data_IF_964433114157
#
_entry.id   IF_964433114157
#
_cell.length_a   1.000
_cell.length_b   1.000
_cell.length_c   1.000
_cell.angle_alpha   90.00
_cell.angle_beta   90.00
_cell.angle_gamma   90.00
#
_symmetry.space_group_name_H-M   'P 1'
#
loop_
_entity.id
_entity.type
_entity.pdbx_description
1 polymer ?
#
# COMPACT_ATOMS: atom_id res chain seq x y z
N UNK A 1 -0.87 -16.68 0.83
CA UNK A 1 0.29 -15.48 0.64
C UNK A 1 -0.75 -14.03 0.63
N UNK A 2 -1.35 -13.88 -0.68
CA UNK A 2 -1.96 -13.15 -1.18
C UNK A 2 -2.86 -12.75 -0.23
N UNK A 3 -3.74 -13.58 -0.02
CA UNK A 3 -5.24 -13.18 1.28
C UNK A 3 -4.85 -13.16 2.39
N UNK A 4 -3.52 -13.38 2.93
CA UNK A 4 -3.31 -12.86 4.33
C UNK A 4 -2.84 -11.90 4.21
N UNK A 5 -2.43 -11.28 3.37
CA UNK A 5 -1.31 -9.87 3.56
C UNK A 5 -2.99 -9.29 3.39
N UNK A 6 -3.80 -9.23 2.05
CA UNK A 6 -5.08 -7.93 2.24
C UNK A 6 -5.97 -8.34 2.76
N UNK A 7 -5.94 -9.47 3.53
CA UNK A 7 -7.29 -9.46 4.50
C UNK A 7 -6.48 -8.57 5.56
N UNK A 8 -5.65 -9.03 6.20
CA UNK A 8 -4.74 -8.06 7.11
C UNK A 8 -4.79 -6.54 6.81
N UNK A 9 -4.26 -6.37 5.77
CA UNK A 9 -4.61 -4.73 5.08
C UNK A 9 -6.35 -4.43 5.38
N UNK A 10 -7.14 -4.56 5.22
CA UNK A 10 -8.55 -4.40 5.51
C UNK A 10 -9.52 -4.88 6.79
N UNK A 11 -8.58 -5.72 7.83
CA UNK A 11 -8.98 -5.90 9.30
C UNK A 11 -8.84 -4.20 9.68
N UNK A 12 -8.47 -3.51 9.71
CA UNK A 12 -8.29 -2.08 10.51
C UNK A 12 -9.34 -1.40 10.43
N UNK A 13 -10.05 -0.66 9.18
CA UNK A 13 -11.08 0.26 8.89
C UNK A 13 -12.13 -0.24 7.73
N UNK A 14 -13.16 -0.46 7.44
CA UNK A 14 -14.45 -0.82 6.11
C UNK A 14 -13.82 0.28 5.52
N UNK A 15 -13.51 1.57 6.05
CA UNK A 15 -13.69 2.58 4.78
C UNK A 15 -12.25 2.50 4.08
N UNK A 16 -11.64 2.11 4.79
CA UNK A 16 -10.00 1.85 4.53
C UNK A 16 -9.71 0.44 3.89
N UNK A 17 -10.57 -0.40 3.91
CA UNK A 17 -10.96 -1.79 3.65
C UNK A 17 -11.27 -1.14 1.84
N UNK A 18 -12.17 -0.71 1.86
CA UNK A 18 -12.90 -0.41 0.61
C UNK A 18 -11.67 0.19 -0.42
N UNK A 19 -10.85 0.77 0.00
CA UNK A 19 -9.60 1.44 -0.71
C UNK A 19 -8.77 0.69 -1.14
N UNK A 20 -8.42 -0.57 -0.04
CA UNK A 20 -7.19 -1.71 -0.26
C UNK A 20 -7.80 -2.50 -1.56
N UNK A 21 -9.09 -2.48 -1.48
CA UNK A 21 -9.89 -3.53 -2.69
C UNK A 21 -9.82 -2.71 -4.05
N UNK A 22 -10.00 -1.54 -3.97
CA UNK A 22 -10.22 -0.30 -5.24
C UNK A 22 -8.94 -0.57 -5.63
N UNK A 23 -7.93 0.19 -4.69
CA UNK A 23 -6.35 -0.07 -5.31
C UNK A 23 -6.18 -1.74 -6.19
N UNK A 24 -6.71 -2.85 -5.07
CA UNK A 24 -6.30 -3.90 -6.14
C UNK A 24 -6.95 -4.22 -7.09
N UNK A 25 -8.41 -3.67 -7.25
CA UNK A 25 -9.14 -3.70 -8.34
C UNK A 25 -8.79 -2.70 -10.13
N UNK A 26 -7.97 -1.56 -9.33
CA UNK A 26 -7.25 -0.94 -10.58
C UNK A 26 -5.80 -1.70 -10.89
N UNK A 27 -5.29 -2.70 -9.65
CA UNK A 27 -4.16 -2.75 -10.26
C UNK A 27 -4.24 -4.47 -11.87
N UNK A 28 -5.46 -5.02 -11.04
CA UNK A 28 -5.97 -5.80 -12.12
C UNK A 28 -6.75 -5.47 -13.24
N UNK A 29 -7.04 -4.54 -13.56
CA UNK A 29 -7.65 -3.17 -14.72
C UNK A 29 -6.61 -3.48 -15.37
N UNK A 30 -4.92 -2.79 -15.06
CA UNK A 30 -4.09 -2.57 -16.02
C UNK A 30 -3.47 -3.86 -16.22
N UNK A 31 -3.27 -4.94 -15.68
CA UNK A 31 -2.91 -6.49 -15.88
C UNK A 31 -3.97 -7.01 -16.94
N UNK A 32 -5.05 -6.94 -16.77
CA UNK A 32 -5.93 -7.41 -18.09
C UNK A 32 -5.62 -6.93 -18.90
N UNK A 33 -5.26 -5.26 -18.99
CA UNK A 33 -5.49 -4.35 -20.40
C UNK A 33 -3.95 -5.15 -20.68
N UNK A 34 -2.71 -4.87 -20.54
CA UNK A 34 -1.47 -5.93 -20.84
C UNK A 34 -1.92 -7.12 -21.71
N UNK A 35 -2.22 -7.85 -20.93
CA UNK A 35 -2.73 -9.24 -21.48
C UNK A 35 -3.34 -9.36 -22.59
N UNK A 36 -4.60 -7.92 -22.79
CA UNK A 36 -5.02 -7.61 -24.23
C UNK A 36 -4.05 -6.67 -25.38
N UNK A 37 -3.06 -6.34 -24.80
CA UNK A 37 -1.91 -5.95 -25.68
C UNK A 37 -1.95 -3.91 -25.80
N UNK A 38 -3.28 -3.75 -24.81
CA UNK A 38 -3.30 -2.32 -24.62
C UNK A 38 -2.12 -1.74 -23.50
N UNK A 39 -1.49 -0.78 -23.86
CA UNK A 39 -1.11 0.38 -22.52
C UNK A 39 -2.40 1.24 -21.73
N UNK A 40 -2.40 1.02 -20.77
CA UNK A 40 -3.15 2.27 -19.58
C UNK A 40 -1.84 2.78 -18.64
N UNK A 41 -2.70 4.11 -18.65
CA UNK A 41 -2.02 5.02 -17.60
C UNK A 41 -2.38 4.22 -16.12
N UNK A 42 -0.93 3.40 -15.22
CA UNK A 42 -1.21 2.71 -13.85
C UNK A 42 -2.18 3.65 -13.25
N UNK A 43 -1.38 5.24 -12.68
CA UNK A 43 -1.91 5.88 -11.91
C UNK A 43 -3.55 6.54 -12.26
N UNK A 44 -3.85 6.46 -13.26
CA UNK A 44 -5.04 6.90 -13.71
C UNK A 44 -6.11 5.52 -13.22
N UNK A 45 -5.58 4.48 -13.89
CA UNK A 45 -6.66 2.96 -13.48
C UNK A 45 -7.09 2.85 -12.32
N UNK A 46 -5.92 3.08 -10.89
CA UNK A 46 -6.49 3.26 -9.89
C UNK A 46 -7.22 4.47 -9.37
N UNK A 47 -6.69 5.59 -9.90
CA UNK A 47 -7.69 7.23 -9.63
C UNK A 47 -9.42 6.96 -9.70
N UNK A 48 -9.00 6.32 -11.10
CA UNK A 48 -10.92 5.83 -11.30
C UNK A 48 -11.18 5.03 -10.51
N UNK A 49 -10.70 4.13 -9.82
CA UNK A 49 -10.92 3.17 -8.52
C UNK A 49 -11.68 4.11 -7.31
N UNK A 50 -11.00 5.12 -7.08
CA UNK A 50 -10.90 5.82 -6.39
C UNK A 50 -12.27 6.59 -5.84
N UNK A 51 -13.02 6.73 -7.68
CA UNK A 51 -14.26 7.66 -7.43
C UNK A 51 -15.25 6.46 -6.80
N UNK A 52 -15.09 4.74 -7.21
CA UNK A 52 -15.84 3.88 -6.63
C UNK A 52 -15.72 3.53 -5.24
N UNK A 53 -14.63 3.89 -4.80
CA UNK A 53 -14.49 4.12 -3.29
C UNK A 53 -15.51 4.92 -2.56
N UNK A 54 -15.05 6.38 -3.48
CA UNK A 54 -15.87 6.90 -2.82
C UNK A 54 -17.39 6.63 -2.62
N UNK A 55 -18.15 6.32 -3.69
CA UNK A 55 -19.35 6.29 -3.98
C UNK A 55 -19.75 4.83 -3.00
N UNK A 56 -18.98 4.06 -2.58
CA UNK A 56 -19.25 2.39 -1.88
C UNK A 56 -19.32 3.25 -0.50
N UNK A 57 -18.54 4.28 -0.17
CA UNK A 57 -18.21 4.54 1.71
C UNK A 57 -19.68 6.03 1.78
N UNK A 58 -20.59 6.36 0.49
CA UNK A 58 -21.07 7.38 0.41
C UNK A 58 -20.22 8.78 0.49
N UNK A 59 -19.19 9.31 0.10
CA UNK A 59 -18.80 10.24 0.01
C UNK A 59 -19.43 11.39 -1.24
N UNK A 60 -19.99 12.85 -1.38
CA UNK A 60 -19.92 13.52 -2.50
C UNK A 60 -19.26 13.59 -3.18
N UNK A 61 -18.98 12.90 -4.46
CA UNK A 61 -17.99 13.25 -5.66
C UNK A 61 -18.49 14.66 -6.29
N UNK A 62 -17.90 15.55 -6.74
CA UNK A 62 -17.15 16.66 -7.79
C UNK A 62 -18.12 16.04 -8.98
N UNK A 63 -19.39 17.28 -9.20
CA UNK A 63 -20.21 16.58 -10.25
C UNK A 63 -19.50 16.48 -11.88
N UNK A 64 -18.85 17.27 -12.12
CA UNK A 64 -17.69 17.22 -13.45
C UNK A 64 -16.68 16.25 -13.27
N UNK A 65 -16.50 15.39 -12.20
CA UNK A 65 -15.41 14.15 -12.37
C UNK A 65 -15.66 13.22 -13.03
N UNK A 66 -15.06 12.54 -14.23
CA UNK A 66 -14.86 11.30 -14.90
C UNK A 66 -15.38 10.02 -14.13
N UNK A 67 -16.64 10.29 -13.55
CA UNK A 67 -16.88 9.03 -12.53
C UNK A 67 -17.41 7.94 -13.65
N UNK A 68 -16.36 6.84 -13.51
CA UNK A 68 -16.56 5.28 -13.90
C UNK A 68 -17.95 4.33 -14.13
N UNK A 69 -17.93 3.95 -14.64
CA UNK A 69 -19.01 2.75 -14.60
C UNK A 69 -19.08 1.72 -13.56
N UNK A 70 -20.01 1.43 -12.74
CA UNK A 70 -19.91 1.09 -11.63
C UNK A 70 -19.87 -0.64 -11.74
N UNK A 71 -18.86 -1.00 -11.27
CA UNK A 71 -18.40 -1.89 -11.48
C UNK A 71 -18.55 -3.42 -10.63
N UNK A 72 -18.63 -4.65 -10.56
CA UNK A 72 -19.61 -5.74 -9.62
C UNK A 72 -19.17 -5.59 -8.59
N UNK A 73 -17.99 -5.06 -8.20
CA UNK A 73 -17.21 -5.33 -6.69
C UNK A 73 -17.91 -4.07 -5.89
N UNK A 74 -18.49 -2.74 -6.41
CA UNK A 74 -18.81 -1.81 -5.54
C UNK A 74 -20.51 -2.18 -5.30
N UNK A 75 -21.32 -3.53 -5.80
CA UNK A 75 -22.38 -3.55 -5.20
C UNK A 75 -22.25 -4.39 -4.25
N UNK A 76 -20.95 -5.68 -4.15
CA UNK A 76 -20.57 -6.52 -3.06
C UNK A 76 -19.87 -5.78 -2.04
N UNK A 77 -18.95 -4.84 -2.00
CA UNK A 77 -18.62 -4.28 -0.70
C UNK A 77 -19.51 -2.76 -0.45
N UNK A 78 -20.58 -2.26 -0.73
CA UNK A 78 -21.70 -1.84 -0.73
C UNK A 78 -22.46 -2.84 0.54
N UNK A 79 -23.03 -4.34 0.12
CA UNK A 79 -23.29 -4.80 0.67
C UNK A 79 -22.69 -4.99 2.31
N UNK A 80 -21.70 -5.41 1.98
CA UNK A 80 -20.30 -6.30 3.07
C UNK A 80 -20.68 -5.01 4.01
N UNK A 81 -20.39 -3.34 3.89
CA UNK A 81 -20.55 -2.19 4.48
C UNK A 81 -21.78 -2.36 5.37
N UNK A 82 -22.56 -2.34 4.71
CA UNK A 82 -24.89 -2.20 4.79
C UNK A 82 -24.93 -3.11 6.23
N UNK A 83 -24.17 -4.02 6.37
CA UNK A 83 -24.03 -4.88 8.01
C UNK A 83 -23.41 -4.36 8.84
N UNK A 84 -22.80 -3.22 8.48
CA UNK A 84 -21.94 -2.31 9.48
C UNK A 84 -22.26 -1.04 9.99
N UNK A 85 -22.16 -0.81 11.04
CA UNK A 85 -22.38 0.93 11.23
C UNK A 85 -21.48 1.62 10.78
N UNK A 86 -21.15 2.34 9.35
CA UNK A 86 -20.16 3.33 9.15
C UNK A 86 -19.88 4.18 9.59
N UNK A 87 -18.87 4.68 10.44
CA UNK A 87 -18.08 5.69 10.97
C UNK A 87 -17.41 6.11 10.25
N UNK A 88 -17.97 6.79 8.88
CA UNK A 88 -16.75 7.78 8.00
C UNK A 88 -15.71 8.62 9.10
N UNK A 89 -15.85 8.81 9.95
CA UNK A 89 -14.74 9.38 11.15
C UNK A 89 -13.48 8.76 11.42
N UNK A 90 -13.35 6.99 10.70
CA UNK A 90 -11.79 7.07 10.59
C UNK A 90 -11.36 7.09 9.05
N UNK A 91 -11.61 7.77 7.95
CA UNK A 91 -11.32 8.37 7.23
C UNK A 91 -11.12 10.05 7.75
N UNK A 92 -9.82 10.42 7.41
CA UNK A 92 -8.95 11.39 7.67
C UNK A 92 -9.58 12.69 6.52
N UNK A 93 -9.55 13.42 6.69
CA UNK A 93 -10.51 14.54 6.16
C UNK A 93 -9.98 15.00 5.17
N UNK A 94 -8.63 14.64 4.53
CA UNK A 94 -7.99 14.43 3.69
C UNK A 94 -7.83 14.13 2.24
N UNK A 95 -7.99 12.86 2.69
CA UNK A 95 -8.35 11.56 2.02
C UNK A 95 -9.50 11.56 1.46
N UNK A 96 -10.81 12.39 2.27
CA UNK A 96 -12.18 12.26 2.29
C UNK A 96 -12.35 13.97 0.98
N UNK A 97 -11.45 14.72 1.47
CA UNK A 97 -11.48 15.95 0.34
C UNK A 97 -10.83 15.59 -0.96
N UNK A 98 -9.99 14.53 -1.25
CA UNK A 98 -9.07 14.25 -2.65
C UNK A 98 -10.02 13.57 -3.05
N UNK A 99 -10.64 12.31 -2.63
CA UNK A 99 -11.32 11.00 -3.23
C UNK A 99 -12.56 12.19 -4.24
N UNK A 100 -13.28 13.22 -3.19
CA UNK A 100 -14.37 14.33 -3.74
C UNK A 100 -14.03 14.81 -4.73
N UNK A 101 -12.37 15.32 -5.64
CA UNK A 101 -12.31 15.99 -6.47
C UNK A 101 -12.07 15.74 -7.74
N UNK A 102 -12.23 16.62 -8.77
CA UNK A 102 -12.74 16.30 -10.15
C UNK A 102 -11.71 15.76 -10.71
N UNK A 103 -10.64 16.16 -10.61
CA UNK A 103 -9.45 16.19 -11.40
C UNK A 103 -7.94 15.53 -10.09
N UNK A 104 -7.29 14.34 -11.41
CA UNK A 104 -6.43 13.55 -10.87
C UNK A 104 -5.27 14.58 -9.84
N UNK A 105 -5.04 14.76 -8.87
CA UNK A 105 -3.87 15.08 -8.02
C UNK A 105 -2.58 14.37 -8.65
N UNK A 106 -1.37 15.39 -8.03
CA UNK A 106 0.09 14.89 -8.72
C UNK A 106 0.99 15.24 -7.55
N UNK A 107 1.97 14.77 -7.44
CA UNK A 107 2.87 15.00 -6.10
C UNK A 107 3.55 16.41 -6.07
N UNK A 108 3.86 16.72 -7.71
CA UNK A 108 4.06 18.17 -8.31
C UNK A 108 3.17 19.15 -8.27
N UNK A 109 1.80 18.80 -8.25
CA UNK A 109 1.10 19.74 -8.22
C UNK A 109 -0.26 18.93 -6.97
N UNK A 110 0.02 19.57 -6.19
CA UNK A 110 -1.14 18.70 -4.96
C UNK A 110 -1.79 19.58 -4.43
N UNK A 111 -3.01 20.11 -4.28
CA UNK A 111 -3.96 20.83 -3.29
C UNK A 111 -3.50 20.27 -1.46
N UNK A 112 -3.08 19.73 -1.02
CA UNK A 112 -2.68 19.36 -0.08
C UNK A 112 -1.43 18.72 0.24
N UNK A 113 -0.37 19.68 -0.15
CA UNK A 113 1.00 19.89 0.25
C UNK A 113 1.86 19.22 1.46
N UNK A 114 1.39 19.47 2.58
CA UNK A 114 1.61 19.13 3.72
C UNK A 114 0.62 17.90 4.96
N UNK A 115 -0.15 17.74 4.10
CA UNK A 115 -1.09 16.09 4.33
C UNK A 115 0.08 14.89 4.64
N UNK A 116 0.26 14.84 6.25
CA UNK A 116 1.00 13.75 6.35
C UNK A 116 0.09 12.93 7.07
N UNK A 117 -1.19 12.35 7.23
CA UNK A 117 -1.71 11.34 7.68
C UNK A 117 -1.29 10.74 7.18
N UNK A 118 -1.37 9.20 8.35
CA UNK A 118 -1.31 7.61 8.01
C UNK A 118 -2.25 6.63 7.11
N UNK A 119 -3.86 7.25 7.18
CA UNK A 119 -4.58 6.65 6.67
C UNK A 119 -4.50 6.03 5.07
N UNK A 120 -3.55 6.67 4.26
CA UNK A 120 -3.55 6.07 2.96
C UNK A 120 -2.83 5.01 3.05
N UNK A 121 -1.69 4.89 4.28
CA UNK A 121 -0.75 3.33 4.04
C UNK A 121 -1.88 2.40 3.50
N UNK A 122 -2.30 1.41 4.49
CA UNK A 122 -2.92 0.14 4.31
C UNK A 122 -3.29 0.08 2.83
N UNK A 123 -3.97 1.25 2.00
CA UNK A 123 -4.62 0.99 0.95
C UNK A 123 -3.55 0.99 -0.18
N UNK A 124 -2.04 1.27 0.37
CA UNK A 124 -0.67 0.53 -0.71
C UNK A 124 -0.11 -0.57 -0.66
N UNK A 125 -0.97 -1.64 0.60
CA UNK A 125 -0.35 -2.89 0.66
C UNK A 125 -0.70 -3.83 -0.62
N UNK A 126 -1.64 -3.56 -1.57
CA UNK A 126 -1.80 -4.44 -3.13
C UNK A 126 -0.46 -3.94 -4.04
N UNK A 127 0.39 -2.80 -3.90
CA UNK A 127 1.40 -2.35 -4.97
C UNK A 127 2.34 -3.38 -4.55
N UNK A 128 2.59 -3.62 -3.55
CA UNK A 128 3.61 -4.96 -3.30
C UNK A 128 4.08 -5.80 -4.18
N UNK A 129 2.00 -6.34 -4.56
CA UNK A 129 2.20 -7.22 -5.19
C UNK A 129 2.32 -7.33 -6.80
N UNK A 130 2.37 -6.12 -7.28
CA UNK A 130 2.79 -5.34 -8.39
C UNK A 130 4.08 -5.93 -9.20
N UNK A 131 3.40 -6.80 -10.91
CA UNK A 131 4.13 -7.57 -10.96
C UNK A 131 5.75 -6.76 -11.87
N UNK A 132 6.21 -5.96 -11.68
CA UNK A 132 7.41 -5.15 -12.01
C UNK A 132 8.22 -5.11 -11.29
N UNK A 133 9.51 -5.83 -11.79
CA UNK A 133 10.97 -5.87 -11.04
C UNK A 133 11.71 -4.48 -11.13
N UNK A 134 11.62 -3.76 -11.89
CA UNK A 134 12.32 -2.44 -11.82
C UNK A 134 11.59 -1.47 -10.57
N UNK A 135 12.58 -1.55 -9.33
CA UNK A 135 12.19 -0.47 -8.18
C UNK A 135 11.64 0.96 -8.16
N UNK A 136 12.62 1.79 -9.72
CA UNK A 136 12.31 2.85 -9.67
C UNK A 136 11.01 3.19 -10.56
N UNK A 137 10.63 1.92 -11.07
CA UNK A 137 9.10 2.00 -11.70
C UNK A 137 8.22 2.18 -10.45
N UNK A 138 8.24 1.05 -9.92
CA UNK A 138 7.44 0.70 -8.54
C UNK A 138 7.63 1.99 -7.83
N UNK A 139 8.51 2.57 -7.41
CA UNK A 139 8.74 3.27 -6.62
C UNK A 139 8.06 5.40 -7.11
N UNK A 140 8.37 5.21 -8.21
CA UNK A 140 7.10 6.02 -9.23
C UNK A 140 5.89 5.63 -9.03
N UNK A 141 5.34 4.70 -9.23
CA UNK A 141 3.77 4.08 -8.92
C UNK A 141 3.30 4.47 -7.56
N UNK A 142 3.95 4.09 -7.02
CA UNK A 142 3.91 4.12 -5.06
C UNK A 142 3.53 5.72 -5.19
N UNK A 143 4.42 6.79 -5.40
CA UNK A 143 4.43 8.59 -5.00
C UNK A 143 3.23 8.84 -5.62
N UNK A 144 3.13 8.03 -6.93
CA UNK A 144 2.13 8.80 -7.13
C UNK A 144 0.39 8.43 -7.07
N UNK A 145 0.45 7.31 -6.92
CA UNK A 145 -0.70 6.85 -5.83
C UNK A 145 -0.82 7.40 -4.60
N UNK A 146 0.08 7.40 -3.43
CA UNK A 146 0.17 7.78 -2.66
C UNK A 146 0.13 9.61 -3.10
N UNK A 147 0.09 10.34 -3.98
CA UNK A 147 -0.38 11.75 -4.18
C UNK A 147 -1.80 11.45 -4.83
N UNK A 148 -1.92 10.83 -5.30
CA UNK A 148 -3.75 10.83 -5.81
C UNK A 148 -4.21 11.32 -4.17
N UNK A 149 -4.01 11.28 -2.93
CA UNK A 149 -4.93 11.54 -1.44
C UNK A 149 -3.71 12.98 -0.76
N UNK A 150 -2.08 12.65 -0.56
CA UNK A 150 -0.84 13.23 0.31
C UNK A 150 -0.44 13.66 -1.23
N UNK A 151 -0.05 15.19 -0.79
CA UNK A 151 1.33 15.39 -1.73
C UNK A 151 2.56 15.89 -0.98
N UNK A 152 2.77 15.29 0.72
CA UNK A 152 3.85 15.84 1.47
C UNK A 152 4.81 14.93 0.91
N UNK A 153 6.18 15.48 0.82
CA UNK A 153 7.57 14.82 0.50
C UNK A 153 7.50 13.42 1.32
N UNK A 154 7.00 13.69 2.40
CA UNK A 154 7.71 12.63 3.61
C UNK A 154 6.13 11.59 3.71
N UNK A 155 5.12 12.00 3.24
CA UNK A 155 3.81 10.57 3.07
C UNK A 155 4.42 10.12 1.37
N UNK A 156 5.04 10.80 0.58
CA UNK A 156 5.81 10.07 -0.66
C UNK A 156 5.95 9.14 0.27
N UNK A 157 7.32 9.51 0.29
CA UNK A 157 8.75 8.78 0.99
C UNK A 157 8.13 7.85 1.43
N UNK A 158 7.03 7.70 2.59
CA UNK A 158 6.53 6.95 3.56
C UNK A 158 5.83 5.76 2.96
N UNK A 159 5.03 6.42 2.01
CA UNK A 159 4.40 5.41 1.07
C UNK A 159 5.43 4.37 0.64
N UNK A 160 6.41 4.47 -0.75
CA UNK A 160 7.35 4.29 -1.07
C UNK A 160 8.20 3.38 -0.15
N UNK A 161 8.66 3.60 0.98
CA UNK A 161 9.34 2.46 2.51
C UNK A 161 8.01 1.53 2.39
N UNK A 162 6.85 1.78 2.83
CA UNK A 162 6.28 1.43 3.31
C UNK A 162 5.81 -0.15 2.44
N UNK A 163 5.91 0.12 0.72
CA UNK A 163 5.46 -0.96 -0.18
C UNK A 163 7.01 -1.63 -0.44
N UNK A 164 8.19 -0.80 -0.07
CA UNK A 164 9.47 -1.73 -0.64
C UNK A 164 9.40 -2.88 0.62
N UNK A 165 9.34 -2.35 1.99
CA UNK A 165 9.22 -2.68 3.00
C UNK A 165 8.52 -4.50 2.80
N UNK A 166 7.00 -4.01 2.30
CA UNK A 166 6.52 -5.34 2.32
C UNK A 166 6.67 -6.11 1.04
N UNK A 167 7.55 -5.19 0.14
CA UNK A 167 7.32 -6.13 -1.26
C UNK A 167 8.70 -7.46 -0.65
N UNK A 168 9.75 -6.63 -0.26
CA UNK A 168 10.91 -7.45 0.46
C UNK A 168 10.81 -8.39 1.67
N UNK A 169 9.71 -8.20 2.68
CA UNK A 169 9.08 -9.43 3.34
C UNK A 169 9.08 -10.87 2.69
N UNK A 170 7.87 -10.27 1.60
CA UNK A 170 7.19 -11.03 0.79
C UNK A 170 8.03 -12.08 -0.27
N UNK A 171 8.68 -11.75 -0.50
CA UNK A 171 10.29 -12.21 -1.70
C UNK A 171 11.16 -12.85 -0.72
N UNK A 172 11.33 -13.00 0.50
CA UNK A 172 12.09 -13.04 1.19
C UNK A 172 11.36 -14.69 1.78
N UNK A 173 9.89 -14.09 2.14
CA UNK A 173 8.94 -16.07 2.67
C UNK A 173 8.98 -16.71 1.21
N UNK A 174 9.05 -16.01 0.24
CA UNK A 174 9.15 -17.10 -1.20
C UNK A 174 10.10 -17.89 -1.04
N UNK A 175 11.36 -17.38 -0.75
CA UNK A 175 12.65 -17.88 -1.38
C UNK A 175 13.37 -18.53 0.35
N UNK A 176 13.05 -18.14 1.00
CA UNK A 176 13.89 -19.08 2.48
C UNK A 176 12.36 -19.81 3.07
N UNK A 177 12.89 -21.04 2.88
CA UNK A 177 12.54 -22.28 3.39
C UNK A 177 13.22 -22.70 4.42
N UNK A 178 14.18 -21.79 5.29
CA UNK A 178 14.95 -22.19 6.96
C UNK A 178 14.00 -22.39 7.60
N UNK A 179 13.29 -23.27 8.35
CA UNK A 179 12.24 -23.51 9.55
C UNK A 179 13.15 -22.94 10.65
N UNK A 180 14.18 -22.53 10.55
CA UNK A 180 14.70 -21.19 11.47
C UNK A 180 14.60 -19.78 11.52
N UNK A 181 14.07 -19.40 10.30
CA UNK A 181 14.05 -17.60 10.18
C UNK A 181 13.02 -17.27 10.78
N UNK A 182 12.59 -16.17 12.17
CA UNK A 182 11.60 -15.87 12.15
C UNK A 182 11.16 -14.82 11.71
N UNK A 183 9.39 -14.31 11.44
CA UNK A 183 9.00 -12.99 10.86
C UNK A 183 9.80 -11.85 11.19
N UNK A 184 10.20 -11.83 12.19
CA UNK A 184 11.13 -10.36 12.99
C UNK A 184 12.39 -10.43 12.42
N UNK A 185 13.13 -11.39 12.06
CA UNK A 185 14.42 -11.57 11.20
C UNK A 185 14.23 -11.81 9.89
N UNK A 186 12.79 -11.81 9.13
CA UNK A 186 13.00 -11.18 7.77
C UNK A 186 12.36 -9.86 8.06
N UNK A 187 11.79 -9.26 8.69
CA UNK A 187 11.47 -7.94 8.65
C UNK A 187 12.71 -7.11 8.67
N UNK A 188 13.40 -7.53 9.52
CA UNK A 188 15.08 -6.77 10.15
C UNK A 188 15.57 -7.22 8.43
N UNK A 189 15.67 -7.83 7.94
CA UNK A 189 16.38 -8.14 6.90
C UNK A 189 15.82 -7.23 5.70
N UNK A 190 14.50 -6.64 5.49
CA UNK A 190 14.08 -6.19 4.93
C UNK A 190 14.56 -4.94 5.23
N UNK A 191 14.38 -4.37 6.16
CA UNK A 191 14.18 -2.93 6.76
C UNK A 191 16.14 -2.91 6.31
N UNK A 192 16.90 -3.72 6.61
CA UNK A 192 18.44 -3.15 5.94
C UNK A 192 18.25 -3.12 4.55
N UNK A 193 17.80 -4.09 3.88
CA UNK A 193 17.69 -4.23 2.52
C UNK A 193 17.25 -2.80 1.88
N UNK A 194 15.94 -1.82 2.76
CA UNK A 194 15.31 -1.09 2.11
C UNK A 194 16.29 0.33 2.27
N UNK A 195 16.68 0.18 3.67
CA UNK A 195 17.72 0.92 3.89
C UNK A 195 18.81 1.63 3.18
N UNK A 196 19.31 0.21 2.65
CA UNK A 196 20.60 -0.08 1.71
C UNK A 196 20.45 1.06 0.37
N UNK A 197 19.16 1.37 -0.18
CA UNK A 197 18.66 2.10 -0.86
C UNK A 197 18.28 3.41 -0.98
N UNK A 198 18.18 3.76 0.15
CA UNK A 198 18.09 5.26 0.45
C UNK A 198 19.54 6.21 0.86
N UNK A 199 19.36 7.42 0.71
CA UNK A 199 20.27 8.50 0.23
C UNK A 199 20.97 8.50 1.36
N UNK A 200 22.41 8.58 1.50
CA UNK A 200 23.14 9.04 2.86
C UNK A 200 22.52 10.58 2.84
N UNK A 201 22.25 10.92 4.30
CA UNK A 201 21.89 12.22 4.63
C UNK A 201 22.34 13.31 4.24
N UNK A 202 23.78 13.13 4.21
CA UNK A 202 25.05 14.37 3.77
C UNK A 202 24.95 14.39 2.00
N UNK A 203 24.55 13.28 0.96
CA UNK A 203 24.43 13.60 -0.01
C UNK A 203 23.59 14.20 -0.50
N UNK A 204 22.22 15.06 -0.15
CA UNK A 204 21.52 15.78 -0.10
C UNK A 204 21.56 17.12 -0.30
N UNK A 205 22.71 17.59 1.05
CA UNK A 205 22.71 19.27 1.26
C UNK A 205 23.70 19.79 0.15
N UNK A 206 23.99 19.15 -0.98
CA UNK A 206 24.94 20.16 -1.65
C UNK A 206 24.34 20.90 -3.20
N UNK A 207 23.12 20.13 -2.79
CA UNK A 207 22.40 20.77 -4.45
C UNK A 207 21.04 21.63 -3.71
N UNK A 208 20.67 22.55 -3.98
CA UNK A 208 19.80 23.46 -3.44
C UNK A 208 18.44 23.11 -4.44
N UNK A 209 17.54 22.72 -3.78
CA UNK A 209 15.90 21.86 -4.22
C UNK A 209 15.84 23.04 -5.37
N UNK A 210 15.67 22.29 -6.63
CA UNK A 210 14.43 23.17 -7.77
C UNK A 210 13.60 22.04 -7.56
N UNK A 211 12.41 22.83 -7.65
CA UNK A 211 11.45 22.83 -6.62
C UNK A 211 10.36 21.26 -7.86
N UNK A 212 9.87 20.90 -6.30
CA UNK A 212 9.36 19.45 -6.41
C UNK A 212 8.86 19.00 -8.57
N UNK A 213 8.67 20.33 -9.12
CA UNK A 213 7.98 19.83 -10.53
C UNK A 213 9.07 19.36 -11.53
N UNK A 214 10.45 19.83 -10.97
CA UNK A 214 11.69 19.76 -11.86
C UNK A 214 12.17 18.29 -11.48
N UNK A 215 12.07 17.58 -9.99
CA UNK A 215 12.02 16.37 -9.59
C UNK A 215 11.67 15.21 -9.84
N UNK A 216 10.07 15.53 -10.39
CA UNK A 216 9.30 14.44 -10.51
C UNK A 216 9.26 14.01 -12.02
N UNK A 217 9.42 15.09 -13.03
CA UNK A 217 9.70 15.16 -13.86
C UNK A 217 11.37 14.43 -14.49
N UNK A 218 12.16 14.39 -13.62
CA UNK A 218 13.71 13.32 -13.48
C UNK A 218 12.94 11.94 -13.05
N UNK A 219 11.90 11.87 -12.27
CA UNK A 219 11.72 10.83 -12.09
C UNK A 219 11.43 9.43 -12.82
N UNK A 220 11.32 9.77 -13.97
CA UNK A 220 10.44 8.82 -15.08
C UNK A 220 10.98 8.06 -16.15
N UNK A 221 12.63 7.72 -15.03
CA UNK A 221 13.25 6.57 -15.72
C UNK A 221 14.40 6.56 -15.19
N UNK A 222 14.83 6.65 -13.77
CA UNK A 222 16.09 6.27 -12.71
C UNK A 222 16.23 6.55 -11.59
N UNK A 223 16.87 5.66 -10.82
CA UNK A 223 17.06 5.38 -9.60
C UNK A 223 17.62 6.83 -8.77
N UNK A 224 17.77 8.27 -9.36
CA UNK A 224 18.50 9.00 -8.98
C UNK A 224 16.43 10.17 -8.69
N UNK A 225 15.47 9.21 -9.58
CA UNK A 225 13.89 9.55 -9.13
C UNK A 225 13.63 9.25 -7.42
N UNK A 226 13.78 8.25 -7.30
CA UNK A 226 13.83 7.91 -5.66
C UNK A 226 14.33 8.15 -4.57
N UNK A 227 15.66 8.69 -4.71
CA UNK A 227 17.03 9.46 -4.02
C UNK A 227 16.66 11.11 -4.21
N UNK A 228 16.42 11.91 -4.92
CA UNK A 228 15.73 12.97 -4.85
C UNK A 228 14.60 13.04 -3.55
N UNK A 229 13.42 12.18 -3.65
CA UNK A 229 12.09 11.91 -3.49
C UNK A 229 12.56 11.87 -1.85
N UNK A 230 13.17 10.83 -1.43
CA UNK A 230 14.18 10.64 0.09
C UNK A 230 14.67 11.38 0.26
N UNK A 231 15.84 12.35 -0.28
CA UNK A 231 16.52 13.62 -0.08
C UNK A 231 15.47 14.86 0.48
N UNK A 232 14.53 14.82 0.03
CA UNK A 232 12.95 15.70 0.73
C UNK A 232 12.12 15.50 1.70
N UNK A 233 12.40 14.41 2.07
CA UNK A 233 11.76 13.43 3.37
C UNK A 233 12.75 13.19 4.22
N UNK A 234 13.25 13.95 4.93
CA UNK A 234 14.58 13.63 5.94
C UNK A 234 13.80 12.79 6.91
N UNK A 235 12.66 13.04 7.66
CA UNK A 235 12.08 12.26 8.41
C UNK A 235 11.83 10.95 8.56
N UNK A 236 11.24 10.71 7.11
CA UNK A 236 11.37 9.17 6.28
C UNK A 236 12.63 8.44 6.72
N UNK A 237 13.53 9.33 6.24
CA UNK A 237 15.29 8.67 5.37
C UNK A 237 15.59 8.08 7.18
N UNK A 238 15.75 9.14 8.04
CA UNK A 238 16.01 9.04 9.12
C UNK A 238 15.35 7.83 10.11
N UNK A 239 14.14 7.66 10.28
CA UNK A 239 13.33 6.89 10.73
C UNK A 239 13.74 5.21 10.32
N UNK A 240 13.45 5.25 9.17
CA UNK A 240 13.78 3.67 8.02
C UNK A 240 14.90 3.12 8.46
N UNK A 241 16.51 4.12 8.76
CA UNK A 241 17.63 3.62 9.05
C UNK A 241 17.81 3.85 10.24
N UNK A 242 17.36 4.27 10.72
CA UNK A 242 17.37 4.11 12.90
C UNK A 242 16.77 3.05 12.81
N UNK A 243 15.31 2.79 12.03
CA UNK A 243 14.98 1.65 12.34
C UNK A 243 15.39 0.13 12.11
N UNK A 244 16.74 0.30 10.92
CA UNK A 244 17.35 -1.01 10.62
C UNK A 244 18.34 -0.87 11.41
N UNK A 245 18.99 0.02 11.98
CA UNK A 245 20.20 -0.24 13.21
C UNK A 245 19.45 -0.67 13.96
N UNK A 246 18.64 -0.03 14.71
CA UNK A 246 17.85 -0.51 16.15
C UNK A 246 16.24 -0.48 16.10
N UNK A 247 16.19 -1.80 15.67
CA UNK A 247 14.53 -2.16 15.30
C UNK A 247 13.92 -2.12 16.79
N UNK A 248 14.29 -2.57 17.95
CA UNK A 248 13.50 -2.30 19.05
C UNK A 248 13.71 -1.13 20.06
N UNK A 249 14.65 0.00 19.73
CA UNK A 249 15.03 1.02 20.28
C UNK A 249 13.49 2.05 20.14
N UNK A 250 13.73 2.30 21.36
CA UNK A 250 12.74 3.07 22.14
C UNK A 250 12.68 4.77 21.96
N UNK A 251 13.73 5.18 20.95
CA UNK A 251 14.28 6.41 20.68
C UNK A 251 13.18 7.31 20.01
N UNK A 252 12.97 8.43 20.04
CA UNK A 252 12.59 9.74 19.78
C UNK A 252 10.73 10.25 19.11
N UNK A 253 10.50 10.59 19.42
CA UNK A 253 8.84 11.11 18.42
C UNK A 253 9.34 12.01 17.30
N UNK A 254 9.18 10.72 16.62
CA UNK A 254 9.09 11.16 15.35
C UNK A 254 7.72 12.43 15.15
N UNK A 255 8.00 13.67 14.24
CA UNK A 255 6.98 15.20 14.69
C UNK A 255 6.10 14.33 13.26
N UNK A 256 6.42 13.60 12.18
CA UNK A 256 5.74 13.79 11.19
C UNK A 256 4.47 11.95 11.35
N UNK A 257 3.35 12.50 11.35
CA UNK A 257 2.00 10.89 11.73
C UNK A 257 2.51 9.78 11.12
N UNK A 258 2.61 10.04 9.41
CA UNK A 258 2.48 8.63 8.84
C UNK A 258 3.99 7.97 8.67
N UNK A 259 4.84 8.68 9.32
CA UNK A 259 6.58 8.20 9.65
C UNK A 259 6.43 7.59 11.00
N UNK A 260 5.54 8.04 12.22
CA UNK A 260 5.40 7.73 13.48
C UNK A 260 4.30 6.40 13.27
N UNK A 261 3.66 6.05 12.96
CA UNK A 261 2.62 5.15 12.51
C UNK A 261 3.02 4.02 12.13
N UNK A 262 4.29 4.31 10.97
CA UNK A 262 5.34 3.00 10.09
C UNK A 262 6.29 2.88 11.19
N UNK A 263 6.80 3.61 11.98
CA UNK A 263 7.86 3.05 12.86
C UNK A 263 6.89 1.94 13.93
N UNK A 264 5.62 2.47 14.42
CA UNK A 264 5.26 1.86 15.44
C UNK A 264 4.71 0.19 15.11
N UNK A 265 4.29 0.14 13.83
CA UNK A 265 4.09 -0.78 13.00
C UNK A 265 5.30 -1.85 12.98
N UNK A 266 6.17 -1.59 12.54
CA UNK A 266 7.39 -2.33 12.30
C UNK A 266 7.58 -2.86 13.84
N UNK A 267 8.04 -1.88 14.68
CA UNK A 267 8.34 -2.36 16.15
C UNK A 267 7.35 -3.51 16.57
N UNK A 268 6.13 -2.87 16.26
CA UNK A 268 4.71 -4.11 17.10
C UNK A 268 4.68 -5.01 16.20
N UNK A 269 5.22 -5.39 14.66
CA UNK A 269 5.00 -6.21 14.27
C UNK A 269 6.92 -7.55 14.69
N UNK A 270 7.85 -6.57 15.24
CA UNK A 270 8.78 -7.88 15.05
C UNK A 270 8.60 -8.28 16.70
N UNK A 271 8.29 -7.38 17.20
CA UNK A 271 7.79 -8.05 19.07
C UNK A 271 6.65 -8.91 19.02
N UNK A 272 6.58 -9.18 17.86
CA UNK A 272 5.46 -10.58 17.67
C UNK A 272 3.86 -10.38 18.87
N UNK A 273 4.16 -9.99 19.98
CA UNK A 273 3.00 -9.09 20.51
C UNK A 273 1.62 -8.98 19.50
N UNK A 274 0.59 -9.77 19.67
CA UNK A 274 -1.26 -9.12 19.65
C UNK A 274 -1.22 -7.88 20.21
N UNK A 275 -0.94 -6.70 19.47
CA UNK A 275 -1.28 -5.42 20.26
C UNK A 275 -2.85 -5.47 19.96
N UNK A 276 -3.71 -5.07 21.11
CA UNK A 276 -4.64 -4.87 21.33
C UNK A 276 -5.37 -3.49 20.72
N UNK A 277 -4.56 -3.16 20.12
CA UNK A 277 -5.01 -1.98 18.62
C UNK A 277 -4.82 -2.02 17.21
N UNK A 278 -5.55 -3.77 17.19
CA UNK A 278 -5.74 -4.32 15.81
C UNK A 278 -6.56 -2.99 14.89
N UNK A 279 -7.69 -2.31 16.09
CA UNK A 279 -8.58 -1.11 15.08
C UNK A 279 -7.91 0.04 14.81
N UNK A 280 -6.41 0.16 15.12
CA UNK A 280 -5.36 1.16 14.29
C UNK A 280 -4.99 0.97 13.00
N UNK A 281 -4.59 1.81 12.61
CA UNK A 281 -3.78 2.23 10.76
C UNK A 281 -2.35 1.58 11.53
N UNK A 282 -1.84 1.56 12.41
CA UNK A 282 -0.47 1.06 12.95
C UNK A 282 -0.71 -0.55 13.39
N UNK A 283 -1.62 -1.01 13.94
CA UNK A 283 -1.84 -2.57 13.99
C UNK A 283 -2.08 -3.27 12.84
N UNK A 284 -3.39 -2.60 12.09
CA UNK A 284 -2.86 -2.90 10.85
C UNK A 284 -1.70 -3.28 9.94
N UNK A 285 -1.09 -1.97 10.11
CA UNK A 285 0.32 -1.93 9.12
C UNK A 285 1.58 -3.67 9.60
N UNK A 286 1.42 -3.09 11.28
CA UNK A 286 1.93 -3.97 11.85
C UNK A 286 1.37 -6.12 11.79
N UNK A 287 0.02 -6.24 11.24
CA UNK A 287 -0.07 -7.43 11.18
C UNK A 287 -0.19 -7.79 9.83
N UNK A 288 -0.09 -6.87 8.79
CA UNK A 288 0.33 -6.59 7.52
C UNK A 288 1.93 -7.60 7.21
N UNK A 289 2.22 -6.63 8.01
CA UNK A 289 3.94 -7.20 7.63
C UNK A 289 4.28 -8.52 8.10
N UNK A 290 3.54 -9.07 9.43
CA UNK A 290 3.52 -10.32 9.89
C UNK A 290 3.16 -11.23 9.12
N UNK A 291 2.04 -11.30 8.48
CA UNK A 291 1.62 -12.18 7.60
C UNK A 291 2.28 -12.02 5.97
N UNK A 292 2.93 -10.67 6.17
CA UNK A 292 3.99 -10.90 4.33
C UNK A 292 5.36 -11.70 5.16
N UNK A 293 5.83 -11.32 6.41
CA UNK A 293 7.25 -12.29 6.47
C UNK A 293 7.09 -13.24 6.94
N UNK A 294 5.83 -14.37 7.27
CA UNK A 294 5.54 -15.31 7.89
C UNK A 294 5.61 -16.26 6.44
N UNK A 295 6.49 -17.37 6.99
CA UNK A 295 6.93 -18.87 5.55
C UNK A 295 5.71 -18.90 5.39
N UNK A 296 6.15 -19.37 3.97
CA UNK A 296 4.88 -19.68 3.13
C UNK A 296 4.88 -21.27 2.88
N UNK A 297 3.57 -21.37 3.81
CA UNK A 297 3.07 -23.07 3.86
C UNK A 297 3.22 -23.42 2.61
N UNK A 298 3.68 -24.15 2.31
CA UNK A 298 3.57 -24.70 0.65
C UNK A 298 2.34 -24.84 0.85
N UNK A 299 1.83 -24.33 -0.42
CA UNK A 299 0.24 -24.29 -0.81
C UNK A 299 -0.30 -25.69 -0.95
N UNK A 300 -1.07 -26.88 0.29
CA UNK A 300 -1.74 -27.62 0.04
C UNK A 300 -3.11 -26.88 -0.78
N UNK A 301 -3.16 -27.58 -1.90
CA UNK A 301 -4.46 -27.01 -2.64
C UNK A 301 -5.76 -27.04 -2.30
N UNK A 302 -6.32 -25.67 -2.68
CA UNK A 302 -7.08 -24.84 -2.15
C UNK A 302 -8.15 -26.67 -2.66
N UNK A 303 -9.05 -26.83 -1.45
CA UNK A 303 -9.79 -27.51 -1.18
C UNK A 303 -10.39 -26.81 -0.96
N UNK A 304 -11.53 -26.41 -2.25
CA UNK A 304 -12.81 -25.83 -1.85
C UNK A 304 -13.31 -26.86 -0.10
N UNK A 305 -13.05 -25.98 0.64
CA UNK A 305 -14.13 -26.23 2.16
C UNK A 305 -15.72 -25.82 1.48
N UNK A 306 -16.96 -26.25 1.17
CA UNK A 306 -17.80 -26.69 2.09
C UNK A 306 -17.70 -27.03 3.61
N UNK A 307 -17.28 -25.72 3.87
CA UNK A 307 -17.81 -25.69 5.58
C UNK A 307 -18.80 -24.90 5.84
N UNK A 308 -20.24 -25.30 6.74
CA UNK A 308 -21.06 -24.42 6.84
C UNK A 308 -20.36 -23.76 8.40
N UNK A 309 -21.29 -22.05 8.15
CA UNK A 309 -20.50 -21.03 9.25
C UNK A 309 -20.88 -21.61 10.64
N UNK A 310 -19.56 -20.98 10.99
CA UNK A 310 -19.74 -20.75 12.62
C UNK A 310 -19.83 -19.08 12.36
N UNK A 311 -20.93 -18.46 13.52
CA UNK A 311 -20.70 -17.39 13.43
C UNK A 311 -19.48 -16.95 14.84
N UNK A 312 -18.97 -16.43 14.30
CA UNK A 312 -17.80 -15.41 14.98
C UNK A 312 -17.32 -13.87 14.32
N UNK A 313 -16.89 -13.42 15.40
CA UNK A 313 -16.52 -11.81 14.55
C UNK A 313 -15.42 -11.69 13.95
N UNK A 314 -15.53 -12.21 12.59
CA UNK A 314 -14.64 -11.85 11.46
C UNK A 314 -14.43 -10.54 10.91
N UNK A 315 -13.62 -10.57 10.22
CA UNK A 315 -12.97 -8.93 9.44
C UNK A 315 -14.40 -8.52 8.40
N UNK A 316 -14.05 -7.37 8.76
CA UNK A 316 -14.79 -6.54 7.60
C UNK A 316 -15.58 -6.62 6.76
N UNK A 317 -14.57 -7.40 5.76
CA UNK A 317 -15.06 -7.33 4.19
C UNK A 317 -14.82 -8.86 3.29
N UNK A 318 -15.06 -10.05 4.02
CA UNK A 318 -14.13 -11.23 3.21
C UNK A 318 -14.76 -11.53 2.11
N UNK A 319 -15.90 -11.34 1.49
CA UNK A 319 -16.43 -11.39 0.49
C UNK A 319 -16.03 -10.81 -0.93
N UNK A 320 -15.88 -9.73 -0.79
CA UNK A 320 -15.24 -8.23 -1.74
C UNK A 320 -14.27 -8.70 -1.72
N UNK A 321 -13.71 -8.88 -0.64
CA UNK A 321 -11.63 -9.45 -0.50
C UNK A 321 -11.13 -10.55 -1.41
N UNK A 322 -12.10 -11.67 -1.10
CA UNK A 322 -11.70 -13.01 -1.56
C UNK A 322 -12.17 -12.82 -3.22
N UNK A 323 -13.21 -11.89 -3.39
CA UNK A 323 -13.59 -11.62 -5.44
C UNK A 323 -12.31 -10.96 -5.88
N UNK A 324 -11.97 -10.03 -5.58
CA UNK A 324 -10.80 -8.90 -5.31
C UNK A 324 -9.51 -9.69 -6.12
N UNK A 325 -8.88 -10.32 -4.70
CA UNK A 325 -7.71 -10.87 -4.78
C UNK A 325 -7.92 -12.53 -6.03
N UNK A 326 -9.15 -12.98 -6.06
CA UNK A 326 -9.68 -13.85 -7.32
C UNK A 326 -9.56 -13.36 -8.56
N UNK A 327 -10.37 -12.53 -8.55
CA UNK A 327 -9.62 -11.59 -10.20
C UNK A 327 -8.54 -10.99 -10.03
N UNK A 328 -7.47 -10.95 -9.40
CA UNK A 328 -6.01 -10.47 -9.47
C UNK A 328 -5.29 -11.65 -9.54
N UNK A 329 -5.50 -12.94 -9.03
CA UNK A 329 -4.95 -14.09 -9.31
C UNK A 329 -5.09 -14.24 -10.65
N UNK A 330 -6.56 -14.35 -10.92
CA UNK A 330 -6.55 -14.77 -12.26
C UNK A 330 -5.97 -13.77 -13.98
N UNK A 331 -5.83 -12.67 -13.83
CA UNK A 331 -5.40 -11.43 -13.84
C UNK A 331 -3.66 -11.57 -13.99
N UNK A 332 -3.13 -12.31 -13.16
CA UNK A 332 -1.35 -12.19 -12.77
C UNK A 332 -1.03 -13.42 -13.73
N UNK A 333 -2.17 -14.65 -13.47
CA UNK A 333 -1.58 -15.84 -13.95
C UNK A 333 -1.46 -15.60 -15.76
N UNK A 334 -3.32 -15.40 -15.93
CA UNK A 334 -2.67 -14.80 -17.39
C UNK A 334 -1.82 -13.96 -17.81
N UNK A 335 -1.15 -13.21 -17.34
CA UNK A 335 -0.02 -12.38 -17.21
C UNK A 335 1.44 -13.21 -17.92
N UNK A 336 1.19 -13.99 -16.79
CA UNK A 336 2.68 -15.06 -16.42
C UNK A 336 2.51 -16.06 -17.74
N UNK A 337 1.27 -16.42 -18.25
CA UNK A 337 1.24 -17.00 -19.56
C UNK A 337 2.01 -16.31 -21.33
N UNK A 338 2.05 -14.97 -20.79
CA UNK A 338 2.08 -14.03 -22.12
C UNK A 338 3.64 -14.15 -22.01
N UNK A 339 4.68 -14.21 -20.84
CA UNK A 339 5.48 -14.20 -20.54
C UNK A 339 6.37 -15.11 -21.71
N UNK A 340 7.71 -15.01 -22.37
CA UNK A 340 8.39 -16.10 -22.82
C UNK A 340 8.70 -16.65 -21.76
N UNK A 341 9.12 -18.04 -22.35
CA UNK A 341 9.29 -19.16 -21.21
C UNK A 341 10.97 -18.98 -21.46
N UNK A 342 11.32 -18.32 -20.49
CA UNK A 342 12.95 -18.49 -20.53
C UNK A 342 13.82 -20.04 -20.39
#
# INVERSE_FOLDING_TARGET
>A
MVHRVLGAATDADPALAVGTVATLEGMSDIVEWACRGQSADETASIWLQNFRWARVIGLSVDPSAPLPPRAGWESTAGQDLSERDLELASLDATTAQALGRPDMQYPARHDFPDAVSAAFLPRLAPLALYPQDSAPHLGQLVANVTGLTHGSPEALACGVAWVFLLRTCLASSATDTSESATSASRIEKALDDVAAVLPDGDAGRTAAPRGLRQQYAAMGSSDRGLSALFAEAPGTTAAVKSLARHPTATEDPVEVECVSVLVHAVRSAMEGEATDDSGTVAGCLAQVLREAARPGDQEHAVHTRDQPGFPGDGPAVPCTVDAAVGRWTSAVRAWEGFLPQS
#
